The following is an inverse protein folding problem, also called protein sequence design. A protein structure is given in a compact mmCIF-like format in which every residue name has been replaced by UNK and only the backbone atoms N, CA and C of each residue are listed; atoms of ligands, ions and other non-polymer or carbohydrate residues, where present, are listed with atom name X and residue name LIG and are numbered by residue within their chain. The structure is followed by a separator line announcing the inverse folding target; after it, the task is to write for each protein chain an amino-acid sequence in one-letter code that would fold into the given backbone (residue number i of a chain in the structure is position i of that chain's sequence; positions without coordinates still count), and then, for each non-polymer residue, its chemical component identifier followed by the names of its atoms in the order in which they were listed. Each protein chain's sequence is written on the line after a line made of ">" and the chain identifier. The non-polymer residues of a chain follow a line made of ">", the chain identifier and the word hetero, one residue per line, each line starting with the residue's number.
data_IF_391655339881
#
_entry.id   IF_391655339881
#
_cell.length_a   1.000
_cell.length_b   1.000
_cell.length_c   1.000
_cell.angle_alpha   90.00
_cell.angle_beta   90.00
_cell.angle_gamma   90.00
#
_symmetry.space_group_name_H-M   'P 1'
#
loop_
_entity.id
_entity.type
_entity.pdbx_description
1 polymer ?
#
# COMPACT_ATOMS: atom_id res chain seq x y z
N UNK A 1 -26.64 -11.85 16.07
CA UNK A 1 -26.22 -10.60 17.21
C UNK A 1 -25.41 -9.58 16.84
N UNK A 2 -25.66 -8.62 16.53
CA UNK A 2 -24.75 -7.35 16.25
C UNK A 2 -23.58 -7.39 17.13
N UNK A 3 -22.35 -7.19 16.92
CA UNK A 3 -20.97 -7.67 17.29
C UNK A 3 -21.28 -6.11 16.91
N UNK A 4 -20.98 -5.38 18.42
CA UNK A 4 -19.84 -3.65 18.47
C UNK A 4 -18.95 -3.78 17.68
N UNK A 5 -18.42 -2.72 17.22
CA UNK A 5 -17.55 -2.05 16.85
C UNK A 5 -16.08 -2.76 17.44
N UNK A 6 -14.65 -2.97 17.45
CA UNK A 6 -13.34 -3.06 18.18
C UNK A 6 -12.82 -1.42 18.40
N UNK A 7 -12.51 -1.58 19.55
CA UNK A 7 -11.60 -0.08 20.20
C UNK A 7 -10.80 0.23 19.40
N UNK A 8 -10.29 1.30 18.87
CA UNK A 8 -9.42 1.82 17.98
C UNK A 8 -8.33 1.58 18.65
N UNK A 9 -6.95 1.17 18.13
CA UNK A 9 -5.40 1.06 18.88
C UNK A 9 -4.43 1.28 17.58
N UNK A 10 -3.70 1.98 17.21
CA UNK A 10 -3.05 2.54 16.81
C UNK A 10 -1.55 1.43 15.79
N UNK A 11 -1.84 1.20 14.92
CA UNK A 11 -0.63 0.24 14.34
C UNK A 11 0.30 1.30 14.25
N UNK A 12 1.77 0.25 14.02
CA UNK A 12 2.95 0.56 13.33
C UNK A 12 3.11 1.18 12.29
N UNK A 13 3.48 1.56 11.15
CA UNK A 13 3.18 2.47 9.82
C UNK A 13 4.57 2.75 9.43
N UNK A 14 5.38 2.06 8.66
CA UNK A 14 6.88 2.63 8.36
C UNK A 14 7.20 2.83 6.78
N UNK A 15 7.49 3.56 5.69
CA UNK A 15 7.89 3.24 4.65
C UNK A 15 9.16 2.54 4.62
N UNK A 16 8.96 1.97 3.70
CA UNK A 16 10.19 0.72 3.13
C UNK A 16 10.59 0.95 2.01
N UNK A 17 10.66 2.52 1.24
CA UNK A 17 11.08 3.12 0.43
C UNK A 17 10.86 2.78 -0.88
N UNK A 18 10.85 2.85 -2.28
CA UNK A 18 10.23 3.15 -3.09
C UNK A 18 11.02 1.84 -4.06
N UNK A 19 9.98 1.44 -4.99
CA UNK A 19 9.90 0.08 -5.49
C UNK A 19 9.99 0.20 -7.10
N UNK A 20 10.62 -0.33 -8.07
CA UNK A 20 10.95 0.03 -9.22
C UNK A 20 10.47 -1.11 -9.77
N UNK A 21 9.35 -1.56 -10.31
CA UNK A 21 8.52 -2.69 -10.85
C UNK A 21 7.45 -2.48 -12.51
N UNK A 22 7.63 -2.87 -12.94
CA UNK A 22 6.71 -3.30 -14.16
C UNK A 22 6.89 -1.49 -14.62
N UNK A 23 7.79 -1.22 -15.30
CA UNK A 23 7.38 0.36 -15.04
C UNK A 23 7.02 1.42 -14.30
N UNK A 24 6.48 1.09 -12.95
CA UNK A 24 5.87 1.86 -12.30
C UNK A 24 7.32 2.29 -11.04
N UNK A 25 7.31 3.22 -10.56
CA UNK A 25 7.69 3.80 -9.43
C UNK A 25 6.64 3.49 -7.82
N UNK A 26 6.35 2.87 -7.00
CA UNK A 26 5.57 2.73 -5.77
C UNK A 26 6.65 2.46 -4.90
N UNK A 27 5.41 3.97 -4.06
CA UNK A 27 6.03 3.92 -2.41
C UNK A 27 5.70 2.80 -1.94
N UNK A 28 6.40 2.16 -0.75
CA UNK A 28 5.83 0.95 -0.57
C UNK A 28 5.37 1.13 0.93
N UNK A 29 4.88 0.54 1.71
CA UNK A 29 4.93 0.81 3.31
C UNK A 29 4.80 -0.48 3.87
N UNK A 30 5.03 -0.51 5.08
CA UNK A 30 4.36 -1.50 6.08
C UNK A 30 3.80 -1.18 7.15
N UNK A 31 2.61 -2.23 6.98
CA UNK A 31 1.25 -2.01 8.68
C UNK A 31 2.08 -3.34 9.44
N UNK A 32 1.96 -3.32 10.52
CA UNK A 32 1.92 -4.13 11.59
C UNK A 32 0.68 -3.89 12.90
N UNK A 33 -0.22 -5.31 12.67
CA UNK A 33 -0.93 -4.61 14.04
C UNK A 33 -0.50 -4.95 15.45
N UNK A 34 0.33 -5.26 15.77
CA UNK A 34 1.75 -4.81 17.03
C UNK A 34 2.00 -3.30 16.91
N UNK A 35 1.69 -2.69 17.78
CA UNK A 35 2.49 -1.58 18.22
C UNK A 35 3.43 -1.40 18.57
N UNK A 36 4.21 -2.38 19.58
CA UNK A 36 5.05 -2.74 19.73
C UNK A 36 6.50 -3.40 18.75
N UNK A 37 5.94 -3.85 18.02
CA UNK A 37 7.00 -4.45 16.31
C UNK A 37 8.10 -3.15 16.11
N UNK A 38 8.89 -3.83 16.86
CA UNK A 38 10.45 -3.37 16.22
C UNK A 38 10.66 -3.37 14.85
N UNK A 39 11.24 -2.62 14.44
CA UNK A 39 11.85 -2.18 12.93
C UNK A 39 12.51 -3.92 12.73
N UNK A 40 12.76 -4.62 11.69
CA UNK A 40 11.55 -4.45 10.72
C UNK A 40 10.63 -4.61 10.22
N UNK A 41 9.67 -3.82 10.26
CA UNK A 41 7.84 -4.39 10.36
C UNK A 41 7.50 -6.05 9.98
N UNK A 42 8.31 -6.23 8.53
CA UNK A 42 8.23 -7.31 7.38
C UNK A 42 9.31 -8.16 7.94
N UNK A 43 9.09 -9.51 7.87
CA UNK A 43 10.05 -10.55 7.69
C UNK A 43 10.65 -10.60 6.02
N UNK A 44 12.25 -10.76 5.97
CA UNK A 44 12.48 -10.85 4.15
C UNK A 44 11.41 -11.47 3.26
N UNK A 45 11.41 -12.76 3.92
CA UNK A 45 10.18 -13.65 2.97
C UNK A 45 9.14 -12.77 2.66
N UNK A 46 8.33 -11.82 3.98
CA UNK A 46 7.08 -11.24 3.40
C UNK A 46 7.31 -10.16 2.26
N UNK A 47 8.27 -9.41 2.81
CA UNK A 47 8.88 -8.04 1.81
C UNK A 47 9.45 -8.82 0.68
N UNK A 48 9.68 -9.93 0.46
CA UNK A 48 10.23 -10.58 -0.63
C UNK A 48 8.73 -10.80 -1.48
N UNK A 49 7.95 -11.67 -1.17
CA UNK A 49 6.88 -12.01 -1.90
C UNK A 49 6.05 -10.85 -1.84
N UNK A 50 5.64 -9.79 -0.90
CA UNK A 50 4.88 -8.67 -1.48
C UNK A 50 5.52 -8.29 -2.72
N UNK A 51 6.90 -8.03 -2.99
CA UNK A 51 7.50 -7.22 -3.67
C UNK A 51 7.24 -7.65 -5.43
N UNK A 52 7.52 -8.78 -5.37
CA UNK A 52 6.95 -10.18 -6.72
C UNK A 52 5.19 -10.25 -6.71
N UNK A 53 4.62 -9.71 -6.15
CA UNK A 53 3.25 -9.73 -5.74
C UNK A 53 2.60 -8.40 -6.41
N UNK A 54 3.29 -7.33 -5.78
CA UNK A 54 3.43 -5.68 -6.51
C UNK A 54 3.43 -6.24 -7.96
N UNK A 55 4.70 -6.37 -8.26
CA UNK A 55 5.35 -6.31 -9.95
C UNK A 55 4.48 -7.11 -10.66
N UNK A 56 3.74 -8.39 -10.00
CA UNK A 56 2.94 -9.15 -11.17
C UNK A 56 1.15 -8.39 -11.57
N UNK A 57 0.80 -8.03 -10.27
CA UNK A 57 -0.22 -7.29 -10.06
C UNK A 57 -0.17 -5.66 -11.06
N UNK A 58 1.04 -5.20 -11.14
CA UNK A 58 1.17 -4.04 -12.42
C UNK A 58 1.26 -4.27 -13.60
N UNK A 59 1.83 -5.61 -13.99
CA UNK A 59 2.37 -6.00 -15.38
C UNK A 59 0.92 -6.23 -15.69
N UNK A 60 0.11 -7.53 -14.84
CA UNK A 60 -1.69 -7.79 -15.57
C UNK A 60 -2.67 -6.64 -15.64
N UNK A 61 -2.43 -5.51 -15.01
CA UNK A 61 -3.38 -4.51 -14.47
C UNK A 61 -3.20 -2.99 -14.58
N UNK A 62 -1.85 -2.99 -14.38
CA UNK A 62 -1.30 -1.47 -14.74
C UNK A 62 -0.98 -1.10 -16.07
N UNK A 63 -1.21 -1.43 -16.91
CA UNK A 63 -0.39 -1.16 -18.32
C UNK A 63 -1.84 -0.51 -19.32
N UNK A 64 -2.67 0.28 -18.33
CA UNK A 64 -3.43 1.06 -19.13
C UNK A 64 -2.79 2.67 -19.88
N UNK A 65 -2.57 3.00 -20.69
CA UNK A 65 -2.07 4.08 -21.42
C UNK A 65 -2.39 5.89 -20.54
N UNK A 66 -3.07 5.60 -19.70
CA UNK A 66 -4.02 6.90 -18.99
C UNK A 66 -3.04 6.40 -17.28
N UNK A 67 -1.92 5.56 -17.45
CA UNK A 67 -0.99 5.40 -16.18
C UNK A 67 0.59 6.55 -16.00
N UNK A 68 0.43 7.04 -14.72
CA UNK A 68 1.70 7.66 -14.64
C UNK A 68 2.68 6.96 -13.96
N UNK A 69 2.74 5.84 -14.31
CA UNK A 69 3.59 4.93 -13.82
C UNK A 69 3.96 4.90 -12.40
N UNK A 70 3.10 5.91 -11.63
CA UNK A 70 3.48 6.28 -10.01
C UNK A 70 2.20 5.59 -9.19
N UNK A 71 2.40 4.87 -8.08
CA UNK A 71 1.81 4.73 -7.27
C UNK A 71 2.23 4.58 -5.77
N UNK A 72 1.57 3.90 -4.93
CA UNK A 72 2.22 2.79 -3.93
C UNK A 72 1.29 1.76 -3.65
N UNK A 73 1.85 0.81 -2.35
CA UNK A 73 2.01 -0.36 -1.77
C UNK A 73 1.48 -0.80 -0.42
N UNK A 74 1.02 -0.92 0.26
CA UNK A 74 0.72 -1.62 2.00
C UNK A 74 0.66 -2.84 2.15
N UNK A 75 1.69 -3.27 2.91
CA UNK A 75 1.93 -4.32 2.87
C UNK A 75 1.64 -4.53 4.57
N UNK A 76 0.39 -5.07 4.63
CA UNK A 76 0.14 -5.08 6.45
C UNK A 76 -0.36 -6.73 6.96
N UNK A 77 0.51 -6.23 7.79
CA UNK A 77 0.72 -7.71 8.76
C UNK A 77 -0.51 -7.54 9.95
N UNK A 78 -1.90 -8.14 9.16
CA UNK A 78 -3.16 -7.74 10.03
C UNK A 78 -3.06 -9.13 11.15
N UNK A 79 -3.85 -9.18 12.03
CA UNK A 79 -4.42 -10.34 12.79
C UNK A 79 -5.00 -11.49 12.32
N UNK A 80 -5.51 -11.31 11.21
CA UNK A 80 -6.19 -12.26 10.39
C UNK A 80 -5.40 -13.06 9.43
N UNK A 81 -4.73 -12.14 8.61
CA UNK A 81 -3.63 -12.30 7.33
C UNK A 81 -2.79 -10.97 6.90
N UNK A 82 -1.89 -11.72 6.33
CA UNK A 82 -1.03 -9.79 5.61
C UNK A 82 -1.96 -9.64 4.32
N UNK A 83 -2.46 -8.52 4.08
CA UNK A 83 -2.90 -7.78 3.42
C UNK A 83 -1.53 -6.88 2.26
N UNK A 84 -1.73 -7.15 1.05
CA UNK A 84 -1.42 -6.02 0.23
C UNK A 84 -2.20 -5.61 -0.86
N UNK A 85 -2.36 -4.46 -0.91
CA UNK A 85 -2.97 -3.19 -1.22
C UNK A 85 -2.01 -2.62 -2.73
N UNK A 86 -2.07 -2.77 -3.38
CA UNK A 86 -1.04 -2.22 -4.81
C UNK A 86 -1.99 -1.20 -5.64
N UNK A 87 -1.90 0.22 -5.28
CA UNK A 87 -2.55 1.45 -5.57
C UNK A 87 -1.56 2.09 -6.64
N UNK A 88 -2.20 2.75 -7.93
CA UNK A 88 -1.76 3.55 -8.71
C UNK A 88 -2.29 4.30 -9.54
N UNK A 89 -1.89 5.50 -10.00
CA UNK A 89 -2.42 6.54 -10.37
C UNK A 89 -2.75 6.72 -11.78
N UNK A 90 -4.06 6.96 -12.31
CA UNK A 90 -4.27 7.33 -13.72
C UNK A 90 -4.63 8.74 -13.68
N UNK A 91 -4.87 9.12 -15.60
CA UNK A 91 -5.31 10.62 -15.54
C UNK A 91 -6.93 10.49 -14.89
N UNK A 92 -6.92 12.07 -14.76
CA UNK A 92 -8.34 12.79 -13.74
C UNK A 92 -8.15 12.38 -12.44
N UNK A 93 -7.14 12.50 -11.58
CA UNK A 93 -6.63 12.07 -10.48
C UNK A 93 -7.41 10.71 -9.82
N UNK A 94 -7.68 9.91 -10.34
CA UNK A 94 -8.69 8.18 -9.94
C UNK A 94 -7.05 7.47 -9.17
N UNK A 95 -7.31 6.95 -8.35
CA UNK A 95 -6.38 5.49 -8.33
C UNK A 95 -7.08 4.46 -8.57
N UNK A 96 -6.22 3.55 -9.15
CA UNK A 96 -6.76 2.24 -9.37
C UNK A 96 -6.04 1.49 -8.13
N UNK A 97 -6.39 0.10 -7.53
CA UNK A 97 -6.16 -0.52 -6.63
C UNK A 97 -6.86 -2.04 -7.16
N UNK A 98 -5.62 -3.05 -6.30
CA UNK A 98 -5.64 -4.22 -7.05
C UNK A 98 -5.36 -4.90 -5.47
N UNK A 99 -6.17 -5.51 -4.74
CA UNK A 99 -5.76 -6.12 -3.32
C UNK A 99 -5.86 -7.83 -3.59
N UNK A 100 -4.93 -7.75 -2.79
CA UNK A 100 -4.25 -9.36 -2.75
C UNK A 100 -4.37 -9.95 -0.71
N UNK A 101 -4.35 -10.87 -0.60
CA UNK A 101 -3.91 -11.52 0.57
C UNK A 101 -3.30 -13.05 0.62
N UNK A 102 -2.38 -12.75 1.95
CA UNK A 102 -1.79 -14.32 2.45
C UNK A 102 -2.53 -15.00 3.97
N UNK A 103 -2.64 -15.97 3.89
CA UNK A 103 -2.62 -16.55 5.48
C UNK A 103 -1.65 -16.61 6.22
N UNK A 104 -1.80 -15.98 7.33
CA UNK A 104 -0.45 -15.87 8.58
C UNK A 104 0.72 -16.91 8.48
N UNK A 105 -0.31 -18.47 8.52
CA UNK A 105 0.59 -19.47 8.29
C UNK A 105 1.34 -19.71 7.13
N UNK A 106 1.34 -18.66 6.00
CA UNK A 106 2.00 -18.91 4.52
C UNK A 106 2.07 -17.66 3.93
N UNK A 107 2.48 -16.70 5.03
CA UNK A 107 2.59 -15.70 4.55
C UNK A 107 3.12 -14.58 3.23
N UNK A 108 4.06 -15.69 2.37
CA UNK A 108 4.29 -15.60 1.11
C UNK A 108 3.57 -15.56 0.04
N UNK A 109 2.06 -16.42 0.55
CA UNK A 109 0.90 -17.00 -0.74
C UNK A 109 0.01 -16.15 -1.13
N UNK A 110 0.26 -14.76 -1.81
CA UNK A 110 -0.98 -13.66 -1.57
C UNK A 110 -1.47 -13.76 -3.08
N UNK A 111 -3.04 -14.18 -2.96
CA UNK A 111 -4.17 -14.13 -3.57
C UNK A 111 -4.85 -12.87 -4.02
N UNK A 112 -5.32 -12.82 -5.29
CA UNK A 112 -6.44 -11.96 -5.38
C UNK A 112 -7.80 -12.01 -4.10
N UNK A 113 -7.93 -10.92 -3.76
CA UNK A 113 -9.02 -10.29 -2.34
C UNK A 113 -10.70 -10.30 -3.31
N UNK A 114 -11.50 -11.03 -3.33
CA UNK A 114 -12.99 -10.84 -3.95
C UNK A 114 -13.95 -10.37 -3.44
N UNK A 115 -13.59 -10.26 -2.00
CA UNK A 115 -14.53 -9.51 -0.97
C UNK A 115 -14.36 -7.69 -1.93
N UNK A 116 -15.87 -7.26 -1.24
CA UNK A 116 -15.84 -5.91 -2.10
C UNK A 116 -15.37 -4.99 -0.48
N UNK A 117 -14.07 -5.35 -0.45
CA UNK A 117 -13.55 -4.51 0.69
C UNK A 117 -12.15 -3.42 0.16
N UNK A 118 -12.51 -1.89 0.14
CA UNK A 118 -11.81 -1.05 0.58
C UNK A 118 -10.22 -1.07 0.26
N UNK A 119 -10.55 -1.11 1.44
CA UNK A 119 -9.25 -0.78 2.95
C UNK A 119 -9.91 -1.17 4.14
N UNK A 120 -8.92 -1.69 5.51
CA UNK A 120 -8.60 -1.08 6.92
C UNK A 120 -8.93 0.34 6.83
N UNK A 121 -9.10 0.47 8.40
CA UNK A 121 -9.30 1.92 8.60
C UNK A 121 -7.64 2.54 8.56
N UNK A 122 -6.45 1.61 8.73
CA UNK A 122 -5.18 2.03 8.96
C UNK A 122 -4.21 1.68 8.25
N UNK A 123 -4.55 1.35 6.71
CA UNK A 123 -4.78 1.78 5.53
C UNK A 123 -5.26 2.83 5.13
N UNK A 124 -6.27 3.29 5.76
CA UNK A 124 -6.69 4.53 5.00
C UNK A 124 -5.78 5.78 5.55
N UNK A 125 -5.14 5.67 6.38
CA UNK A 125 -4.45 6.88 6.93
C UNK A 125 -3.12 6.74 5.73
N UNK A 126 -2.57 5.94 5.44
CA UNK A 126 -1.29 5.94 3.83
C UNK A 126 -2.44 6.48 2.76
N UNK A 127 -3.25 5.93 2.63
CA UNK A 127 -4.30 6.13 1.01
C UNK A 127 -4.71 8.03 1.11
N UNK A 128 -4.75 8.41 2.41
CA UNK A 128 -4.92 10.40 2.90
C UNK A 128 -3.64 10.49 2.68
N UNK A 129 -2.77 10.05 3.06
CA UNK A 129 -1.12 10.68 2.88
C UNK A 129 -1.19 11.02 0.99
N UNK A 130 -1.23 10.03 0.87
CA UNK A 130 -0.99 9.57 -0.83
C UNK A 130 -2.06 10.56 -1.63
N UNK A 131 -3.24 10.64 -1.16
CA UNK A 131 -3.75 11.59 -2.08
C UNK A 131 -3.31 12.70 -1.50
N UNK A 132 -3.02 13.36 -0.79
CA UNK A 132 -2.95 14.45 -0.17
C UNK A 132 -1.38 15.17 -1.17
N UNK A 133 -0.58 14.25 -1.19
CA UNK A 133 0.94 14.37 -1.68
C UNK A 133 0.18 14.39 -3.13
N UNK A 134 -0.14 13.67 -3.65
CA UNK A 134 -0.92 13.72 -4.99
C UNK A 134 -1.21 14.97 -5.63
N UNK A 135 -1.65 15.57 -5.11
CA UNK A 135 -2.93 16.55 -5.43
C UNK A 135 -1.66 18.02 -4.81
N UNK A 136 -0.87 18.04 -3.58
CA UNK A 136 0.28 18.92 -3.51
C UNK A 136 1.49 18.52 -4.81
N UNK A 137 1.87 17.72 -5.49
CA UNK A 137 2.75 17.37 -5.99
C UNK A 137 3.02 17.36 -7.74
N UNK A 138 1.41 16.27 -7.88
CA UNK A 138 1.11 16.18 -9.64
C UNK A 138 -0.45 16.46 -9.95
N UNK A 139 -0.90 17.52 -9.43
CA UNK A 139 -2.12 18.04 -9.54
C UNK A 139 -2.22 19.53 -9.53
N UNK A 140 -0.91 20.29 -10.41
CA UNK A 140 -0.36 21.66 -10.36
C UNK A 140 -0.06 21.71 -11.95
N UNK A 141 0.68 23.17 -12.11
CA UNK A 141 0.87 23.38 -13.22
C UNK A 141 2.32 22.67 -14.06
N UNK A 142 2.91 23.00 -13.19
CA UNK A 142 3.75 22.16 -12.97
C UNK A 142 4.30 20.52 -12.46
N UNK A 143 3.36 19.41 -12.78
CA UNK A 143 3.89 18.27 -11.94
C UNK A 143 5.07 17.77 -11.62
N UNK A 144 5.18 17.58 -10.19
CA UNK A 144 6.39 16.93 -9.50
C UNK A 144 6.37 15.52 -9.35
N UNK A 145 6.85 14.57 -10.35
CA UNK A 145 7.10 13.23 -9.61
C UNK A 145 8.16 13.28 -8.87
N UNK A 146 9.10 13.54 -8.87
CA UNK A 146 10.37 13.05 -7.53
C UNK A 146 9.69 13.70 -6.69
N UNK A 147 9.24 14.91 -6.08
CA UNK A 147 8.52 15.54 -5.19
C UNK A 147 7.63 14.55 -4.46
N UNK A 148 6.64 13.95 -5.66
CA UNK A 148 5.38 12.92 -5.02
C UNK A 148 6.21 12.01 -4.41
N UNK A 149 7.47 11.02 -5.40
CA UNK A 149 8.14 10.39 -4.67
C UNK A 149 8.85 9.82 -3.25
N UNK A 150 9.39 11.67 -2.83
CA UNK A 150 9.77 11.90 -1.60
C UNK A 150 9.41 12.10 -0.60
N UNK A 151 7.73 12.86 -0.56
CA UNK A 151 6.71 12.80 -0.04
C UNK A 151 6.03 11.52 0.87
N UNK A 152 6.69 11.25 1.96
CA UNK A 152 6.22 10.16 2.05
C UNK A 152 5.64 9.96 3.73
N UNK A 153 4.68 9.25 4.20
CA UNK A 153 4.28 9.54 4.99
C UNK A 153 5.48 8.61 6.41
N UNK A 154 5.67 9.63 7.06
CA UNK A 154 6.46 9.19 8.13
C UNK A 154 6.54 8.40 9.18
N UNK A 155 7.37 7.57 9.51
CA UNK A 155 6.76 6.21 10.42
C UNK A 155 6.71 6.87 11.75
N UNK A 156 5.07 5.49 11.95
CA UNK A 156 5.07 6.42 13.62
C UNK A 156 3.44 5.09 14.03
N UNK A 157 3.31 5.01 14.96
CA UNK A 157 1.76 4.98 15.21
C UNK A 157 0.68 5.97 14.92
N UNK A 158 -0.50 5.20 14.07
CA UNK A 158 -1.24 6.21 13.38
C UNK A 158 -2.66 5.40 14.05
#
# INVERSE_FOLDING_TARGET
>A
MTQPPEPYLPRHIEPLGTWRLAGHAIKAYGIHHAPAQAAPLLTDAIATAARAAVGAALEEQAQDPRGHGLGFCMVHVGQEAVWLLVDWWITGGIVCQRMLSAPLARPEAFTPVTAPALACVWELVVTAHERDAWVRHMLTARPDAPAYLADVLPPGRY
#
